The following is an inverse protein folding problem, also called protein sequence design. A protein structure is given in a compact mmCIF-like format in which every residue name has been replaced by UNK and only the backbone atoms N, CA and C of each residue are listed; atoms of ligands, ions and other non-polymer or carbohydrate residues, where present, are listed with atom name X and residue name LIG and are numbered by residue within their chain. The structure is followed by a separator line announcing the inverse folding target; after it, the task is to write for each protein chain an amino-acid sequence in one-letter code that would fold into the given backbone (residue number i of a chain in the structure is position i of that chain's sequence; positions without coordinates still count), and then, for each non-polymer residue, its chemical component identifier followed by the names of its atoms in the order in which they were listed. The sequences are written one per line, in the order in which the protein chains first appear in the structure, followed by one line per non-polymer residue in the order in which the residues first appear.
data_IF_241792389446
#
_entry.id   IF_241792389446
#
_cell.length_a   1.000
_cell.length_b   1.000
_cell.length_c   1.000
_cell.angle_alpha   90.00
_cell.angle_beta   90.00
_cell.angle_gamma   90.00
#
_symmetry.space_group_name_H-M   'P 1'
#
loop_
_entity.id
_entity.type
_entity.pdbx_description
1 polymer ?
#
# COMPACT_ATOMS: atom_id res chain seq x y z
N UNK A 1 12.57 -2.37 -37.39
CA UNK A 1 12.86 -2.27 -35.73
C UNK A 1 11.29 -1.73 -34.91
N UNK A 2 10.97 -3.69 -35.20
CA UNK A 2 9.36 -3.78 -34.81
C UNK A 2 9.54 -3.51 -33.09
N UNK A 3 8.64 -1.93 -32.53
CA UNK A 3 8.48 -2.39 -31.01
C UNK A 3 7.71 -3.11 -30.37
N UNK A 4 8.43 -4.11 -29.49
CA UNK A 4 7.95 -5.43 -28.82
C UNK A 4 6.73 -4.36 -28.38
N UNK A 5 5.14 -4.25 -28.60
CA UNK A 5 4.07 -4.03 -28.09
C UNK A 5 3.94 -5.15 -26.64
N UNK A 6 4.01 -4.95 -25.80
CA UNK A 6 3.85 -5.79 -24.45
C UNK A 6 2.18 -6.13 -24.55
N UNK A 7 1.84 -7.00 -24.54
CA UNK A 7 0.27 -7.55 -24.64
C UNK A 7 -0.02 -6.91 -22.78
N UNK A 8 -0.54 -5.83 -22.54
CA UNK A 8 -1.50 -5.84 -21.43
C UNK A 8 -3.10 -6.45 -21.28
N UNK A 9 -3.29 -7.28 -21.96
CA UNK A 9 -4.26 -8.02 -22.10
C UNK A 9 -4.65 -9.20 -21.40
N UNK A 10 -3.72 -9.74 -20.46
CA UNK A 10 -4.53 -10.39 -18.92
C UNK A 10 -4.64 -9.98 -17.66
N UNK A 11 -5.55 -9.64 -17.43
CA UNK A 11 -6.27 -8.87 -16.05
C UNK A 11 -5.68 -10.01 -15.09
N UNK A 12 -4.31 -10.23 -15.36
CA UNK A 12 -3.42 -11.45 -14.16
C UNK A 12 -3.61 -9.84 -12.99
N UNK A 13 -4.03 -10.27 -11.93
CA UNK A 13 -3.81 -9.59 -10.59
C UNK A 13 -2.30 -9.56 -10.90
N UNK A 14 -2.02 -8.16 -9.99
CA UNK A 14 -0.77 -7.93 -9.85
C UNK A 14 -0.02 -8.65 -9.15
N UNK A 15 0.57 -10.05 -9.15
CA UNK A 15 1.44 -11.18 -9.05
C UNK A 15 2.77 -10.69 -8.34
N UNK A 16 3.54 -11.01 -7.90
CA UNK A 16 4.80 -11.26 -7.13
C UNK A 16 5.29 -12.41 -7.67
N UNK A 17 6.32 -12.58 -8.49
CA UNK A 17 7.42 -13.45 -8.30
C UNK A 17 7.53 -13.87 -7.59
N UNK A 18 7.48 -15.57 -7.85
CA UNK A 18 7.58 -16.33 -6.27
C UNK A 18 8.99 -16.35 -5.72
N UNK A 19 9.90 -16.39 -6.28
CA UNK A 19 11.15 -16.16 -6.04
C UNK A 19 11.35 -14.57 -5.28
N UNK A 20 10.52 -13.73 -5.07
CA UNK A 20 10.18 -12.58 -4.45
C UNK A 20 9.48 -12.54 -3.06
N UNK A 21 8.60 -13.57 -3.63
CA UNK A 21 7.39 -14.03 -2.63
C UNK A 21 8.19 -14.84 -1.18
N UNK A 22 8.77 -15.60 -1.77
CA UNK A 22 9.78 -16.25 -0.74
C UNK A 22 10.87 -16.16 -0.24
N UNK A 23 11.29 -14.24 -0.18
CA UNK A 23 12.21 -13.76 -0.04
C UNK A 23 11.93 -13.01 1.78
N UNK A 24 12.52 -13.34 2.31
CA UNK A 24 12.73 -12.91 4.18
C UNK A 24 12.41 -11.50 4.27
N UNK A 25 12.93 -10.39 3.39
CA UNK A 25 12.53 -9.14 3.10
C UNK A 25 11.11 -9.03 3.08
N UNK A 26 10.79 -9.64 1.81
CA UNK A 26 8.99 -9.50 1.13
C UNK A 26 8.54 -9.98 2.49
N UNK A 27 8.52 -11.01 3.48
CA UNK A 27 7.57 -11.55 4.17
C UNK A 27 7.83 -10.76 5.25
N UNK A 28 8.33 -10.36 5.50
CA UNK A 28 8.31 -8.81 6.87
C UNK A 28 7.74 -7.67 6.18
N UNK A 29 8.16 -7.25 4.97
CA UNK A 29 7.57 -5.88 4.60
C UNK A 29 6.78 -5.95 3.87
N UNK A 30 6.08 -6.82 3.12
CA UNK A 30 4.56 -6.58 2.09
C UNK A 30 3.79 -7.61 2.14
N UNK A 31 4.65 -9.06 2.56
CA UNK A 31 2.93 -9.88 2.82
C UNK A 31 2.11 -9.51 3.90
N UNK A 32 2.33 -9.48 5.00
CA UNK A 32 0.89 -8.83 5.53
C UNK A 32 -0.14 -8.22 5.28
N UNK A 33 0.48 -7.25 4.27
CA UNK A 33 -0.71 -6.44 3.92
C UNK A 33 -0.74 -6.06 2.15
N UNK A 34 0.01 -7.02 1.75
CA UNK A 34 -0.50 -7.24 -0.02
C UNK A 34 -1.53 -8.02 -0.30
N UNK A 35 -2.64 -8.55 0.33
CA UNK A 35 -3.49 -8.97 0.09
C UNK A 35 -4.69 -7.99 0.45
N UNK A 36 -4.63 -7.07 1.38
CA UNK A 36 -5.58 -5.92 1.64
C UNK A 36 -5.39 -4.49 0.52
N UNK A 37 -4.52 -4.63 0.42
CA UNK A 37 -3.30 -3.48 -0.57
C UNK A 37 -4.40 -4.10 -2.33
N UNK A 38 -4.05 -5.50 -2.92
CA UNK A 38 -4.74 -6.33 -3.83
C UNK A 38 -5.82 -6.21 -3.88
N UNK A 39 -6.93 -6.44 -2.68
CA UNK A 39 -8.56 -5.88 -2.84
C UNK A 39 -8.78 -4.63 -2.91
N UNK A 40 -8.17 -3.79 -2.37
CA UNK A 40 -8.07 -2.46 -2.77
C UNK A 40 -8.00 -2.02 -4.27
N UNK A 41 -6.87 -2.47 -4.78
CA UNK A 41 -6.62 -2.19 -6.19
C UNK A 41 -7.29 -2.83 -7.41
N UNK A 42 -7.77 -3.94 -6.75
CA UNK A 42 -9.31 -4.81 -7.59
C UNK A 42 -10.71 -4.12 -7.40
N UNK A 43 -10.37 -3.17 -7.03
CA UNK A 43 -11.95 -2.37 -6.06
C UNK A 43 -11.98 -1.38 -7.80
N UNK A 44 -10.94 -0.39 -8.13
CA UNK A 44 -10.27 0.20 -9.04
C UNK A 44 -10.64 0.01 -10.44
N UNK A 45 -11.75 0.64 -11.00
CA UNK A 45 -12.27 0.09 -12.17
C UNK A 45 -11.13 0.23 -13.53
N UNK A 46 -11.23 -0.74 -14.63
CA UNK A 46 -9.95 -0.46 -15.81
C UNK A 46 -10.27 0.81 -16.03
N UNK A 47 -9.24 1.01 -16.43
CA UNK A 47 -9.05 2.35 -17.53
C UNK A 47 -9.32 2.26 -18.81
N UNK A 48 -10.18 1.08 -19.22
CA UNK A 48 -11.02 1.30 -20.59
C UNK A 48 -12.41 1.54 -19.95
N UNK A 49 -13.41 1.62 -18.80
CA UNK A 49 -14.36 2.40 -18.21
C UNK A 49 -13.69 3.78 -18.09
N UNK A 50 -15.22 4.71 -18.04
CA UNK A 50 -15.23 6.31 -17.89
C UNK A 50 -15.71 5.84 -16.21
N UNK A 51 -14.91 6.71 -15.32
CA UNK A 51 -15.19 6.86 -14.07
C UNK A 51 -15.82 8.27 -13.88
N UNK A 52 -16.17 8.29 -12.88
CA UNK A 52 -16.89 9.78 -12.10
C UNK A 52 -15.71 10.20 -11.42
N UNK A 53 -15.11 11.21 -11.96
CA UNK A 53 -14.20 11.95 -10.65
C UNK A 53 -14.42 11.70 -9.50
N UNK A 54 -15.81 11.85 -8.71
CA UNK A 54 -15.50 11.83 -7.10
C UNK A 54 -15.26 10.18 -6.77
N UNK A 55 -15.77 9.42 -7.78
CA UNK A 55 -15.25 7.57 -7.92
C UNK A 55 -14.12 7.52 -7.74
N UNK A 56 -13.22 8.24 -8.99
CA UNK A 56 -11.74 7.57 -8.59
C UNK A 56 -10.94 8.74 -7.58
N UNK A 57 -11.32 9.64 -6.83
CA UNK A 57 -10.97 10.21 -5.64
C UNK A 57 -11.01 9.83 -4.61
N UNK A 58 -12.43 8.48 -4.19
CA UNK A 58 -12.11 8.14 -3.27
C UNK A 58 -11.72 7.07 -3.39
N UNK A 59 -11.85 5.94 -4.74
CA UNK A 59 -10.84 4.88 -4.84
C UNK A 59 -9.24 5.10 -4.55
N UNK A 60 -8.89 6.28 -4.88
CA UNK A 60 -7.04 6.85 -4.78
C UNK A 60 -7.41 7.42 -3.33
N UNK A 61 -8.40 7.50 -2.64
CA UNK A 61 -8.38 8.12 -0.75
C UNK A 61 -8.36 6.61 -0.59
N UNK A 62 -8.72 5.43 -0.74
CA UNK A 62 -9.37 4.21 -0.46
C UNK A 62 -7.51 3.58 -0.10
N UNK A 63 -6.88 3.75 -1.47
CA UNK A 63 -5.55 3.09 -1.47
C UNK A 63 -4.37 3.90 -0.67
N UNK A 64 -4.94 5.53 -0.69
CA UNK A 64 -3.71 5.78 0.27
C UNK A 64 -3.78 5.52 1.38
N UNK A 65 -4.89 5.47 1.72
CA UNK A 65 -5.36 4.52 3.64
C UNK A 65 -4.79 3.84 3.94
N UNK A 66 -4.26 2.39 2.88
CA UNK A 66 -4.10 1.37 2.86
C UNK A 66 -2.44 1.45 3.21
N UNK A 67 -1.89 2.47 1.92
CA UNK A 67 -0.88 2.56 2.15
C UNK A 67 0.04 3.31 3.05
N UNK A 68 -0.73 4.17 3.72
CA UNK A 68 -0.34 4.95 5.24
C UNK A 68 -0.24 4.10 5.77
N UNK A 69 -1.05 3.35 6.13
CA UNK A 69 -1.45 1.91 7.18
C UNK A 69 0.20 1.12 7.29
N UNK A 70 0.56 0.79 5.65
CA UNK A 70 1.23 -0.45 5.81
C UNK A 70 2.93 0.65 5.96
N UNK A 71 3.19 2.09 5.79
CA UNK A 71 4.28 2.64 6.05
C UNK A 71 4.09 2.94 7.34
N UNK A 72 3.25 3.21 8.30
CA UNK A 72 3.15 3.14 9.72
C UNK A 72 3.69 1.86 10.58
N UNK A 73 2.87 0.37 9.57
CA UNK A 73 3.70 -0.40 9.74
C UNK A 73 5.55 -1.08 9.64
N UNK A 74 5.77 -0.44 8.87
CA UNK A 74 7.49 -0.35 8.53
C UNK A 74 7.79 0.79 9.10
N UNK A 75 7.37 1.43 9.87
CA UNK A 75 7.81 2.49 11.10
C UNK A 75 8.04 3.61 10.55
N UNK A 76 7.52 4.31 9.28
CA UNK A 76 7.54 5.43 8.84
C UNK A 76 6.29 6.34 8.97
N UNK A 77 6.44 7.18 9.73
CA UNK A 77 5.59 8.66 10.23
C UNK A 77 6.04 9.71 10.00
N UNK A 78 5.19 10.83 10.01
CA UNK A 78 5.03 11.80 9.63
C UNK A 78 4.78 12.80 10.93
N UNK A 79 6.17 13.63 10.90
CA UNK A 79 6.80 14.30 11.91
C UNK A 79 6.64 15.68 11.85
N UNK A 80 5.92 16.22 12.46
CA UNK A 80 5.36 18.29 12.87
C UNK A 80 7.01 18.61 13.24
N UNK A 81 7.49 19.48 11.94
CA UNK A 81 8.30 20.27 12.53
C UNK A 81 7.88 21.97 12.61
N UNK A 82 8.68 22.70 13.33
CA UNK A 82 8.55 23.69 13.40
C UNK A 82 8.37 24.88 11.93
N UNK A 83 8.99 24.04 10.56
CA UNK A 83 8.76 25.28 9.49
C UNK A 83 7.57 23.83 8.53
N UNK A 84 7.14 23.27 9.24
CA UNK A 84 6.43 22.44 8.05
C UNK A 84 6.52 20.60 8.28
N UNK A 85 6.24 19.91 7.92
CA UNK A 85 6.00 18.55 8.22
C UNK A 85 6.98 17.43 7.14
N UNK A 86 7.91 16.18 7.63
CA UNK A 86 8.73 15.74 6.87
C UNK A 86 8.06 14.27 7.16
N UNK A 87 8.39 13.04 6.48
CA UNK A 87 8.10 11.96 6.45
C UNK A 87 9.40 11.50 7.18
N UNK A 88 9.63 10.52 7.62
CA UNK A 88 10.32 9.29 8.54
C UNK A 88 10.39 8.26 8.79
N UNK A 89 11.49 7.95 8.59
CA UNK A 89 11.35 6.51 9.53
C UNK A 89 11.92 6.41 10.58
N UNK A 90 11.25 6.64 11.60
CA UNK A 90 10.97 6.21 13.18
C UNK A 90 12.28 5.09 13.90
N UNK A 91 11.76 3.82 12.81
CA UNK A 91 12.13 2.53 13.52
C UNK A 91 12.53 1.49 12.44
N UNK A 92 13.06 0.49 12.16
CA UNK A 92 13.64 -0.04 10.74
C UNK A 92 13.27 -1.42 11.30
N UNK A 93 12.94 -1.84 12.56
CA UNK A 93 12.56 -2.83 13.44
C UNK A 93 11.80 -3.91 13.03
N UNK A 94 10.52 -3.55 12.05
CA UNK A 94 9.22 -4.59 12.01
C UNK A 94 8.51 -4.72 12.65
N UNK A 95 8.48 -3.63 13.98
CA UNK A 95 7.85 -3.91 15.08
C UNK A 95 5.99 -4.43 14.81
N UNK A 96 5.08 -5.12 14.67
CA UNK A 96 3.82 -5.56 15.16
C UNK A 96 3.28 -4.43 15.48
N UNK A 97 2.44 -3.35 14.95
CA UNK A 97 2.03 -2.69 15.44
C UNK A 97 1.33 -2.69 17.08
N UNK A 98 1.34 -2.61 17.94
CA UNK A 98 0.07 -2.86 19.14
C UNK A 98 -1.20 -1.92 18.36
N UNK A 99 -2.03 -2.77 18.75
CA UNK A 99 -3.35 -2.52 18.42
C UNK A 99 -3.94 -1.15 19.44
N UNK A 100 -4.39 -0.41 18.95
CA UNK A 100 -4.40 0.99 20.05
C UNK A 100 -5.09 0.96 21.22
N UNK A 101 -4.75 1.28 22.25
CA UNK A 101 -5.01 0.69 23.37
C UNK A 101 -6.14 1.99 23.82
N UNK A 102 -7.18 1.00 23.49
CA UNK A 102 -8.03 1.63 24.83
C UNK A 102 -7.61 2.38 26.11
N UNK A 103 -7.26 3.42 25.75
CA UNK A 103 -7.39 4.19 27.48
C UNK A 103 -8.61 3.45 28.24
N UNK A 104 -7.89 2.45 29.22
CA UNK A 104 -8.92 2.39 30.27
C UNK A 104 -8.72 3.79 31.21
N UNK A 105 -9.81 4.41 31.30
CA UNK A 105 -9.98 5.52 32.45
C UNK A 105 -10.51 4.66 33.66
N UNK A 106 -9.61 4.35 34.47
CA UNK A 106 -9.98 4.67 35.95
C UNK A 106 -8.67 5.54 36.78
#
# INVERSE_FOLDING_TARGET
MAAERRDFETGELASVPESSASHDLWQRMAAPLWPAFVDELAAVRPGSERVDRAELVSQASDLADVLEHWLGLLGFQWVDLDEGFSFKVASWDFQRPEAPGHKRAA
#
